data_IF_582002717380
#
_entry.id   IF_582002717380
#
_cell.length_a   1.000
_cell.length_b   1.000
_cell.length_c   1.000
_cell.angle_alpha   90.00
_cell.angle_beta   90.00
_cell.angle_gamma   90.00
#
_symmetry.space_group_name_H-M   'P 1'
#
loop_
_entity.id
_entity.type
_entity.pdbx_description
1 polymer ?
#
# COMPACT_ATOMS: atom_id res chain seq x y z
N UNK A 1 30.21 2.78 2.66
CA UNK A 1 29.60 1.83 3.28
C UNK A 1 28.19 2.27 3.57
N UNK A 2 27.37 1.52 3.13
CA UNK A 2 26.01 1.25 3.75
C UNK A 2 25.26 1.20 5.22
N UNK A 3 24.48 2.21 6.00
CA UNK A 3 24.13 2.06 6.79
C UNK A 3 23.61 0.89 7.36
N UNK A 4 23.99 -0.27 8.46
CA UNK A 4 23.49 -1.45 8.85
C UNK A 4 22.09 -1.12 9.28
N UNK A 5 21.97 0.28 9.96
CA UNK A 5 20.85 0.45 11.11
C UNK A 5 19.42 0.96 10.26
N UNK A 6 19.14 1.11 8.82
CA UNK A 6 18.52 1.27 8.37
C UNK A 6 17.19 0.44 7.87
N UNK A 7 17.21 -0.65 8.10
CA UNK A 7 17.27 -2.15 7.66
C UNK A 7 15.55 -2.32 8.90
N UNK A 8 15.82 -1.74 9.83
CA UNK A 8 14.49 -2.47 10.65
C UNK A 8 13.62 -1.75 11.19
N UNK A 9 12.82 -0.97 10.15
CA UNK A 9 11.85 -0.38 10.24
C UNK A 9 10.52 -1.08 9.53
N UNK A 10 10.08 -2.02 10.78
CA UNK A 10 9.29 -2.81 10.74
C UNK A 10 8.19 -2.28 10.01
N UNK A 11 8.00 -2.75 9.04
CA UNK A 11 6.12 -2.63 8.47
C UNK A 11 5.47 -2.79 8.87
N UNK A 12 4.30 -1.38 9.03
CA UNK A 12 3.69 -1.21 10.13
C UNK A 12 2.31 -1.02 9.35
N UNK A 13 1.27 -0.89 9.66
CA UNK A 13 -0.22 -1.08 8.85
C UNK A 13 -0.44 1.07 9.81
N UNK A 14 -0.33 2.08 9.48
CA UNK A 14 -0.70 3.10 9.95
C UNK A 14 -1.96 2.74 10.78
N UNK A 15 -2.57 2.45 10.29
CA UNK A 15 -4.37 2.55 10.58
C UNK A 15 -4.43 1.30 12.34
N UNK A 16 -4.23 0.72 12.41
CA UNK A 16 -4.34 -0.61 13.32
C UNK A 16 -3.11 -0.92 13.94
N UNK A 17 -1.57 -0.68 13.49
CA UNK A 17 -0.20 -0.68 13.51
C UNK A 17 -0.09 -2.34 13.50
N UNK A 18 -0.88 -3.18 12.75
CA UNK A 18 -0.42 -4.74 12.45
C UNK A 18 1.56 -4.85 11.79
N UNK A 19 1.88 -5.15 12.72
CA UNK A 19 3.24 -5.57 11.50
C UNK A 19 3.03 -6.85 10.92
N UNK A 20 3.43 -6.34 9.61
CA UNK A 20 3.07 -7.24 8.63
C UNK A 20 4.38 -8.15 8.34
N UNK A 21 4.04 -9.51 7.94
CA UNK A 21 4.91 -10.93 8.20
C UNK A 21 4.94 -11.67 6.60
N UNK A 22 5.70 -12.40 6.54
CA UNK A 22 5.73 -13.19 5.14
C UNK A 22 4.59 -13.82 5.21
N UNK A 23 4.14 -13.70 3.87
CA UNK A 23 2.84 -14.28 2.94
C UNK A 23 1.45 -13.26 3.89
N UNK A 24 1.64 -12.24 4.41
CA UNK A 24 0.60 -11.16 4.76
C UNK A 24 0.09 -10.73 3.33
N UNK A 25 -1.08 -10.62 3.00
CA UNK A 25 -1.61 -10.10 2.19
C UNK A 25 -1.78 -8.48 2.15
N UNK A 26 -1.51 -6.84 1.25
CA UNK A 26 -2.09 -5.98 1.30
C UNK A 26 -2.66 -5.95 0.15
N UNK A 27 -4.23 -4.66 0.48
CA UNK A 27 -4.79 -4.65 -0.45
C UNK A 27 -4.63 -3.14 -0.64
N UNK A 28 -5.35 -2.70 -1.83
CA UNK A 28 -5.08 -1.30 -2.26
C UNK A 28 -6.59 -0.94 -3.08
N UNK A 29 -7.00 0.11 -2.50
CA UNK A 29 -7.96 0.65 -3.25
C UNK A 29 -7.93 1.74 -4.16
N UNK A 30 -8.14 1.76 -5.65
CA UNK A 30 -7.95 2.81 -6.48
C UNK A 30 -9.91 3.20 -7.05
N UNK A 31 -9.81 4.20 -6.92
CA UNK A 31 -10.57 4.81 -7.94
C UNK A 31 -10.70 5.39 -9.29
N UNK A 32 -11.01 4.31 -10.47
CA UNK A 32 -10.51 5.09 -12.05
C UNK A 32 -11.39 6.33 -12.42
N UNK A 33 -10.52 7.67 -12.22
CA UNK A 33 -11.78 8.78 -12.96
C UNK A 33 -12.37 8.57 -14.15
N UNK A 34 -13.36 9.26 -14.77
CA UNK A 34 -13.76 8.87 -15.68
C UNK A 34 -12.73 9.79 -17.14
N UNK A 35 -12.97 8.90 -18.57
CA UNK A 35 -11.68 9.00 -19.52
C UNK A 35 -10.99 9.74 -19.65
N UNK A 36 -10.63 11.54 -19.28
CA UNK A 36 -9.80 12.19 -19.89
C UNK A 36 -9.05 12.48 -18.25
N UNK A 37 -9.14 12.34 -17.38
CA UNK A 37 -7.87 12.02 -16.54
C UNK A 37 -8.00 10.45 -16.37
N UNK A 38 -8.00 9.66 -16.91
CA UNK A 38 -7.47 8.05 -16.60
C UNK A 38 -5.67 8.45 -16.70
N UNK A 39 -5.59 7.50 -15.57
CA UNK A 39 -3.96 7.83 -15.11
C UNK A 39 -3.37 6.26 -15.99
N UNK A 40 -2.26 7.14 -16.81
CA UNK A 40 -1.77 6.32 -17.54
C UNK A 40 -0.09 5.42 -17.22
N UNK A 41 -0.11 4.70 -17.67
CA UNK A 41 1.21 3.79 -16.80
C UNK A 41 1.43 2.63 -16.80
N UNK A 42 2.21 1.97 -16.25
CA UNK A 42 2.48 0.56 -15.04
C UNK A 42 1.69 0.63 -14.08
N UNK A 43 0.73 -0.50 -13.83
CA UNK A 43 -0.44 -0.20 -12.95
C UNK A 43 0.03 -0.22 -11.50
N UNK A 44 1.74 -0.97 -11.20
CA UNK A 44 2.50 -0.79 -9.89
C UNK A 44 2.55 0.65 -9.46
N UNK A 45 3.31 1.32 -10.73
CA UNK A 45 3.57 2.92 -10.33
C UNK A 45 2.57 3.93 -10.36
N UNK A 46 1.40 2.93 -10.95
CA UNK A 46 -0.33 4.17 -10.92
C UNK A 46 -0.57 3.77 -9.25
N UNK A 47 -0.41 2.90 -8.73
CA UNK A 47 -0.86 2.11 -7.46
C UNK A 47 -0.56 2.91 -6.10
N UNK A 48 0.92 3.10 -6.70
CA UNK A 48 1.88 3.54 -5.69
C UNK A 48 1.61 5.16 -5.15
N UNK A 49 0.93 5.64 -6.50
CA UNK A 49 0.87 7.42 -6.91
C UNK A 49 -0.50 7.77 -6.47
N UNK A 50 -1.64 6.73 -7.04
CA UNK A 50 -2.90 7.32 -7.15
C UNK A 50 -4.04 6.50 -6.38
N UNK A 51 -3.22 5.42 -5.08
CA UNK A 51 -4.32 4.65 -4.31
C UNK A 51 -4.94 5.63 -3.56
N UNK A 52 -5.83 5.57 -3.12
CA UNK A 52 -6.78 6.06 -1.85
C UNK A 52 -6.87 5.65 -0.78
N UNK A 53 -6.25 4.28 -0.60
CA UNK A 53 -6.32 3.86 0.32
C UNK A 53 -5.08 2.62 0.40
N UNK A 54 -4.50 2.44 1.12
CA UNK A 54 -3.95 1.47 1.02
C UNK A 54 -3.88 0.39 2.49
N UNK A 55 -4.25 -0.48 2.89
CA UNK A 55 -4.90 -1.31 4.26
C UNK A 55 -4.43 -2.96 3.97
N UNK A 56 -4.00 -3.00 5.36
CA UNK A 56 -3.55 -4.99 5.70
C UNK A 56 -5.02 -5.47 5.93
N UNK A 57 -4.75 -6.90 5.71
CA UNK A 57 -5.69 -7.71 5.66
C UNK A 57 -7.08 -7.33 7.04
N UNK A 58 -6.20 -6.95 8.16
CA UNK A 58 -7.56 -6.47 9.32
C UNK A 58 -8.45 -5.44 9.26
N UNK A 59 -7.83 -4.48 8.21
CA UNK A 59 -8.27 -3.13 8.49
C UNK A 59 -9.44 -3.31 6.37
N UNK A 60 -8.96 -4.56 5.75
CA UNK A 60 -10.04 -4.74 5.18
C UNK A 60 -11.22 -5.52 5.54
N UNK A 61 -11.32 -6.03 6.66
CA UNK A 61 -12.38 -6.80 7.40
C UNK A 61 -13.05 -6.51 7.67
N UNK A 62 -12.74 -4.92 8.37
CA UNK A 62 -13.74 -4.08 8.69
C UNK A 62 -14.52 -3.22 8.19
N UNK A 63 -14.27 -3.09 6.85
CA UNK A 63 -15.43 -2.24 6.19
C UNK A 63 -16.76 -3.23 5.75
#
# INVERSE_FOLDING_TARGET
MFDKNFFNRELRCSNCNKLFQAGDKVFVSLVLPSKSMMPVGVLDKVLSKHSEKVFCTICNKKG
#
